data_IF_402467536875
#
_entry.id   IF_402467536875
#
_cell.length_a   1.000
_cell.length_b   1.000
_cell.length_c   1.000
_cell.angle_alpha   90.00
_cell.angle_beta   90.00
_cell.angle_gamma   90.00
#
_symmetry.space_group_name_H-M   'P 1'
#
loop_
_entity.id
_entity.type
_entity.pdbx_description
1 polymer ?
#
# COMPACT_ATOMS: atom_id res chain seq x y z
N UNK A 1 14.06 25.46 21.67
CA UNK A 1 13.05 26.22 22.33
C UNK A 1 13.24 26.58 22.96
N UNK A 2 13.06 28.44 23.34
CA UNK A 2 12.63 29.58 23.78
C UNK A 2 11.75 29.23 25.13
N UNK A 3 11.12 28.17 24.95
CA UNK A 3 10.18 28.32 26.49
C UNK A 3 9.80 26.59 26.54
N UNK A 4 9.63 26.17 27.78
CA UNK A 4 9.20 24.89 27.96
C UNK A 4 8.03 25.06 28.96
N UNK A 5 6.84 24.28 28.89
CA UNK A 5 6.08 24.82 30.11
C UNK A 5 6.26 23.05 30.66
N UNK A 6 6.22 23.21 32.24
CA UNK A 6 6.47 21.40 33.10
C UNK A 6 4.98 21.58 33.43
N UNK A 7 4.79 20.41 33.42
CA UNK A 7 3.51 19.90 35.20
C UNK A 7 4.34 19.18 35.96
N UNK A 8 4.97 19.86 37.31
CA UNK A 8 4.98 18.61 38.33
C UNK A 8 4.34 18.82 39.19
N UNK A 9 3.68 17.29 39.77
CA UNK A 9 2.84 17.21 40.98
C UNK A 9 1.67 18.25 41.15
N UNK A 10 0.78 18.69 39.96
CA UNK A 10 -0.45 19.46 39.99
C UNK A 10 0.22 21.17 39.43
N UNK A 11 1.50 21.47 39.99
CA UNK A 11 2.02 22.75 39.60
C UNK A 11 2.36 23.02 38.64
N UNK A 12 2.04 23.98 37.34
CA UNK A 12 2.90 24.65 36.57
C UNK A 12 3.73 25.64 36.13
N UNK A 13 4.95 25.24 35.87
CA UNK A 13 5.79 26.12 35.62
C UNK A 13 6.16 26.23 34.19
N UNK A 14 6.66 27.56 34.15
CA UNK A 14 7.48 28.05 32.78
C UNK A 14 8.81 28.00 32.93
N UNK A 15 9.31 27.29 32.05
CA UNK A 15 10.53 27.89 31.79
C UNK A 15 11.01 28.55 30.56
N UNK A 16 11.52 29.92 30.35
CA UNK A 16 12.27 30.53 29.41
C UNK A 16 13.41 31.29 28.91
N UNK A 17 13.65 32.03 28.07
CA UNK A 17 15.29 32.48 27.97
C UNK A 17 14.60 34.00 28.23
N UNK A 18 15.38 34.99 29.40
CA UNK A 18 15.13 36.22 29.19
C UNK A 18 16.55 36.84 29.60
N UNK A 19 17.27 37.57 28.86
CA UNK A 19 18.61 38.60 28.80
C UNK A 19 19.47 37.39 29.29
N UNK A 20 19.29 36.55 28.18
CA UNK A 20 20.23 35.12 28.06
C UNK A 20 20.36 34.41 29.37
N UNK A 21 19.11 34.41 29.97
CA UNK A 21 19.09 33.45 30.98
C UNK A 21 18.11 32.62 31.09
N UNK A 22 18.33 31.26 31.44
CA UNK A 22 16.92 30.70 31.12
C UNK A 22 16.91 30.78 33.20
N UNK A 23 15.35 30.93 33.28
CA UNK A 23 14.65 31.72 34.29
C UNK A 23 12.93 30.54 34.53
N UNK A 24 12.80 30.08 36.04
CA UNK A 24 11.79 29.58 36.03
C UNK A 24 10.71 30.20 36.79
N UNK A 25 9.07 30.23 35.98
CA UNK A 25 8.43 31.37 36.84
C UNK A 25 6.80 29.97 36.98
N UNK A 26 6.61 30.05 38.33
CA UNK A 26 5.08 29.20 38.44
C UNK A 26 4.09 30.43 37.96
N UNK A 27 3.07 29.65 37.20
CA UNK A 27 1.93 30.37 36.43
C UNK A 27 1.10 29.92 37.75
N UNK A 28 0.77 29.31 38.61
CA UNK A 28 -0.25 29.05 39.87
C UNK A 28 -0.15 30.59 41.41
N UNK A 29 0.66 30.85 40.72
CA UNK A 29 1.07 31.63 41.99
C UNK A 29 1.11 33.34 41.66
N UNK A 30 1.42 34.15 42.09
CA UNK A 30 2.38 35.35 41.68
C UNK A 30 3.63 35.73 42.29
N UNK A 31 4.56 34.21 41.90
CA UNK A 31 6.08 34.14 42.31
C UNK A 31 7.00 34.84 41.68
N UNK A 32 7.50 35.35 42.25
CA UNK A 32 8.84 35.40 41.48
C UNK A 32 9.64 34.71 41.00
N UNK A 33 9.93 35.55 39.66
CA UNK A 33 11.06 34.71 38.53
C UNK A 33 12.25 34.39 39.53
N UNK A 34 12.61 33.15 38.96
CA UNK A 34 13.83 32.66 39.16
C UNK A 34 14.54 32.52 38.12
N UNK A 35 16.22 33.05 38.34
CA UNK A 35 16.69 32.49 37.05
C UNK A 35 17.50 31.25 37.84
N UNK A 36 18.07 30.35 36.91
CA UNK A 36 18.50 29.08 36.86
C UNK A 36 19.48 28.96 36.30
N UNK A 37 20.03 29.30 35.38
CA UNK A 37 21.03 29.38 34.56
C UNK A 37 21.40 30.49 33.99
N UNK A 38 22.57 31.31 33.69
CA UNK A 38 22.98 32.32 33.46
C UNK A 38 23.93 32.01 31.72
N UNK A 39 24.03 33.00 30.92
CA UNK A 39 24.87 32.98 29.86
C UNK A 39 24.45 31.87 29.11
N UNK A 40 23.11 31.53 28.94
CA UNK A 40 22.49 31.16 27.22
C UNK A 40 22.96 31.78 26.25
N UNK A 41 23.30 31.05 25.12
CA UNK A 41 23.86 31.79 23.92
C UNK A 41 22.61 31.48 22.67
N UNK A 42 21.78 30.49 22.85
CA UNK A 42 20.81 29.89 21.98
C UNK A 42 19.32 29.71 22.50
N UNK A 43 18.75 28.33 22.16
CA UNK A 43 17.80 27.66 22.73
C UNK A 43 17.84 26.86 23.89
N UNK A 44 16.83 26.22 24.78
CA UNK A 44 17.10 25.12 25.33
C UNK A 44 16.09 24.24 25.20
N UNK A 45 16.23 22.54 25.71
CA UNK A 45 15.48 21.86 25.82
C UNK A 45 15.36 21.23 27.19
N UNK A 46 14.35 20.91 27.92
CA UNK A 46 14.38 19.92 28.94
C UNK A 46 13.72 18.90 28.91
N UNK A 47 13.71 17.89 30.10
CA UNK A 47 12.92 16.40 30.00
C UNK A 47 13.32 16.34 31.37
N UNK A 48 12.39 15.16 32.12
CA UNK A 48 12.60 14.84 33.30
C UNK A 48 13.12 13.18 33.04
N UNK A 49 13.78 12.70 33.96
CA UNK A 49 14.49 11.21 34.45
C UNK A 49 13.12 10.48 35.03
N UNK A 50 13.54 9.37 35.19
CA UNK A 50 12.75 8.26 35.81
C UNK A 50 12.69 8.31 37.06
N UNK A 51 13.59 9.30 37.83
CA UNK A 51 13.27 9.61 39.55
C UNK A 51 12.48 10.89 39.24
N UNK A 52 12.50 11.43 38.28
CA UNK A 52 10.99 12.96 37.69
C UNK A 52 12.35 14.39 38.72
N UNK A 53 13.49 13.94 38.60
CA UNK A 53 14.83 15.07 38.17
C UNK A 53 14.60 15.84 37.07
N UNK A 54 14.79 16.98 36.79
CA UNK A 54 14.48 17.68 35.74
C UNK A 54 15.92 18.25 35.79
N UNK A 55 15.79 17.65 33.77
CA UNK A 55 17.43 18.03 32.96
C UNK A 55 17.17 18.82 32.35
N UNK A 56 18.18 20.23 31.80
CA UNK A 56 18.03 20.86 30.96
C UNK A 56 19.44 20.65 30.16
N UNK A 57 19.10 21.08 28.59
CA UNK A 57 20.19 21.58 27.76
C UNK A 57 20.23 22.60 27.28
N UNK A 58 20.92 23.18 27.14
CA UNK A 58 21.63 24.23 26.45
C UNK A 58 22.41 24.61 25.31
N UNK A 59 23.13 25.90 25.17
CA UNK A 59 24.18 26.13 24.68
C UNK A 59 24.47 27.24 25.15
N UNK A 60 25.68 27.35 25.78
CA UNK A 60 26.59 28.68 26.55
C UNK A 60 27.22 29.82 24.98
N UNK A 61 27.17 30.66 26.15
CA UNK A 61 28.08 32.21 25.43
C UNK A 61 29.19 32.00 25.27
N UNK A 62 30.27 30.71 26.22
CA UNK A 62 31.41 30.47 25.78
C UNK A 62 31.38 28.75 25.32
N UNK A 63 30.52 28.88 24.22
CA UNK A 63 30.56 27.67 23.48
C UNK A 63 30.38 26.30 23.90
N UNK A 64 29.65 26.09 25.09
CA UNK A 64 29.63 24.75 25.67
C UNK A 64 28.13 24.61 24.97
N UNK A 65 28.15 23.18 25.04
CA UNK A 65 27.12 22.21 25.03
C UNK A 65 26.83 21.54 26.28
N UNK A 66 25.89 22.31 27.17
CA UNK A 66 25.91 21.73 28.85
C UNK A 66 24.29 21.33 29.20
N UNK A 67 24.19 20.22 30.45
CA UNK A 67 23.32 19.51 30.85
C UNK A 67 23.38 20.10 31.95
N UNK A 68 22.13 20.63 32.39
CA UNK A 68 22.14 20.83 33.77
C UNK A 68 20.98 19.52 34.88
N UNK A 69 21.26 19.15 35.83
CA UNK A 69 20.12 18.45 36.69
C UNK A 69 19.90 19.82 37.72
N UNK A 70 18.31 19.64 37.91
CA UNK A 70 17.90 21.16 38.69
C UNK A 70 17.15 19.68 39.73
N UNK A 71 17.43 20.07 40.85
CA UNK A 71 16.84 18.62 42.14
C UNK A 71 16.91 19.41 43.38
N UNK A 72 15.56 19.69 44.05
CA UNK A 72 15.33 20.49 44.97
C UNK A 72 16.18 21.74 45.25
N UNK A 73 15.71 22.66 43.99
CA UNK A 73 16.37 23.88 43.87
C UNK A 73 17.59 24.25 43.91
N UNK A 74 18.61 23.00 43.29
CA UNK A 74 20.34 23.17 43.31
C UNK A 74 20.15 22.70 41.81
N UNK A 75 21.20 23.88 41.51
CA UNK A 75 21.71 23.03 39.87
C UNK A 75 23.17 22.79 39.95
N UNK A 76 23.16 21.33 39.43
CA UNK A 76 24.46 20.94 38.81
C UNK A 76 24.70 20.70 37.69
N UNK A 77 25.75 21.81 37.04
CA UNK A 77 25.96 21.75 35.26
C UNK A 77 27.15 20.60 35.15
N UNK A 78 27.09 20.33 33.91
CA UNK A 78 28.11 19.34 33.81
C UNK A 78 27.94 19.92 31.63
N UNK A 79 29.47 20.25 31.54
CA UNK A 79 29.79 20.17 30.20
C UNK A 79 30.01 19.45 29.29
N UNK A 80 29.21 18.93 28.73
CA UNK A 80 29.12 17.57 27.58
C UNK A 80 29.95 18.00 26.08
N UNK A 81 29.96 19.40 25.78
CA UNK A 81 31.23 19.44 24.89
C UNK A 81 31.84 20.84 24.96
N UNK A 82 32.60 21.14 24.44
CA UNK A 82 33.61 22.10 23.99
C UNK A 82 33.47 22.85 22.91
N UNK A 83 33.27 23.44 22.21
CA UNK A 83 33.53 24.01 20.96
C UNK A 83 34.58 25.36 21.07
N UNK A 84 35.95 24.71 20.27
CA UNK A 84 37.17 25.84 20.51
C UNK A 84 36.76 26.72 19.74
N UNK A 85 35.64 26.94 18.21
CA UNK A 85 35.42 27.97 16.86
C UNK A 85 34.24 28.86 17.73
N UNK A 86 34.87 29.95 17.48
CA UNK A 86 33.36 31.01 17.58
C UNK A 86 32.49 31.13 16.78
N UNK A 87 33.00 30.46 15.56
CA UNK A 87 32.05 30.47 14.24
C UNK A 87 31.14 29.58 14.30
N UNK A 88 30.75 28.93 15.51
CA UNK A 88 29.73 27.62 15.81
C UNK A 88 28.51 28.10 16.50
N UNK A 89 27.60 27.66 16.04
CA UNK A 89 26.46 28.29 16.95
C UNK A 89 25.24 26.93 17.17
N UNK A 90 24.75 26.73 17.56
CA UNK A 90 23.72 25.37 18.09
C UNK A 90 22.73 26.30 18.24
N UNK A 91 21.30 24.97 17.61
CA UNK A 91 19.90 25.81 17.89
C UNK A 91 19.37 24.26 17.93
N UNK A 92 17.80 24.65 18.03
CA UNK A 92 16.65 23.61 17.51
C UNK A 92 17.10 21.99 18.53
N UNK A 93 17.55 22.54 19.91
CA UNK A 93 17.75 21.23 20.67
C UNK A 93 16.63 20.25 21.26
N UNK A 94 16.81 19.47 21.50
CA UNK A 94 15.98 18.16 22.08
C UNK A 94 17.11 17.59 22.44
N UNK A 95 15.64 17.31 24.27
CA UNK A 95 16.47 16.37 25.05
C UNK A 95 15.40 15.26 25.38
N UNK A 96 16.10 14.11 25.42
CA UNK A 96 15.14 12.91 25.59
C UNK A 96 16.13 12.05 26.87
N UNK A 97 14.98 11.82 27.90
CA UNK A 97 16.18 10.73 28.97
C UNK A 97 15.15 9.77 28.95
N UNK A 98 15.61 8.51 28.22
CA UNK A 98 15.13 6.90 28.07
C UNK A 98 15.96 5.81 28.63
N UNK A 99 15.58 5.37 29.31
CA UNK A 99 15.98 3.60 30.22
C UNK A 99 17.31 4.32 30.62
N UNK A 100 17.69 5.69 31.64
CA UNK A 100 18.68 6.00 31.90
C UNK A 100 19.52 6.73 30.69
N UNK A 101 19.46 6.07 29.57
CA UNK A 101 20.47 6.66 28.85
C UNK A 101 19.74 8.70 28.40
N UNK A 102 20.76 9.53 28.50
CA UNK A 102 21.02 10.98 27.58
C UNK A 102 20.75 11.19 26.17
N UNK A 103 20.06 11.42 25.63
CA UNK A 103 19.90 11.79 23.92
C UNK A 103 19.86 13.05 23.49
N UNK A 104 20.76 13.78 23.32
CA UNK A 104 20.34 15.20 22.65
C UNK A 104 20.58 15.62 21.41
N UNK A 105 19.43 16.05 20.45
CA UNK A 105 19.57 16.45 19.45
C UNK A 105 19.91 17.74 19.02
N UNK A 106 20.45 18.01 17.53
CA UNK A 106 20.54 19.21 17.82
C UNK A 106 21.02 19.63 16.46
N UNK A 107 21.39 21.21 15.89
CA UNK A 107 21.26 21.77 14.83
C UNK A 107 22.80 22.46 14.93
N UNK A 108 24.05 21.81 14.27
CA UNK A 108 25.12 22.73 14.31
C UNK A 108 25.68 23.83 12.89
N UNK A 109 25.81 25.13 13.26
CA UNK A 109 25.78 25.98 12.06
C UNK A 109 27.11 26.62 12.61
N UNK A 110 27.59 26.12 11.15
CA UNK A 110 29.03 27.28 10.95
C UNK A 110 28.95 28.23 10.23
N UNK A 111 29.18 29.45 11.06
CA UNK A 111 29.11 30.87 10.35
C UNK A 111 29.67 31.10 9.30
N UNK A 112 31.08 30.16 9.25
CA UNK A 112 31.58 30.22 8.00
C UNK A 112 31.08 29.70 6.77
N UNK A 113 30.15 28.67 6.79
CA UNK A 113 29.69 27.69 5.81
C UNK A 113 28.20 27.90 6.17
N UNK A 114 26.88 28.94 5.88
CA UNK A 114 25.93 28.94 6.46
C UNK A 114 24.63 28.01 5.50
N UNK A 115 25.65 27.11 4.33
CA UNK A 115 25.00 26.69 3.53
C UNK A 115 24.76 25.04 3.93
N UNK A 116 25.44 24.48 4.71
CA UNK A 116 25.63 23.29 5.12
C UNK A 116 25.52 23.13 6.84
N UNK A 117 24.13 22.92 7.33
CA UNK A 117 23.47 23.01 8.74
C UNK A 117 23.92 21.12 9.42
N UNK A 118 24.11 20.88 10.38
CA UNK A 118 24.74 19.02 10.64
C UNK A 118 23.58 19.39 11.91
N UNK A 119 22.57 18.42 11.60
CA UNK A 119 21.95 17.17 12.90
C UNK A 119 22.65 16.13 13.26
N UNK A 120 23.38 16.50 14.62
CA UNK A 120 23.48 15.67 15.62
C UNK A 120 22.75 15.30 16.47
N UNK A 121 23.36 14.14 17.03
CA UNK A 121 22.85 13.27 18.11
C UNK A 121 23.94 12.93 18.93
N UNK A 122 23.40 13.36 20.34
CA UNK A 122 24.49 13.01 21.63
C UNK A 122 24.22 11.89 21.87
N UNK A 123 24.51 10.80 22.81
CA UNK A 123 24.38 9.52 23.63
C UNK A 123 25.09 9.65 24.48
N UNK A 124 24.63 9.54 25.77
CA UNK A 124 25.06 9.38 26.62
C UNK A 124 24.61 7.95 27.74
N UNK A 125 25.14 7.21 27.08
CA UNK A 125 25.39 5.68 27.87
C UNK A 125 26.77 5.08 28.43
N UNK A 126 27.18 5.72 30.03
CA UNK A 126 28.53 5.49 30.29
C UNK A 126 29.28 6.57 29.68
N UNK A 127 29.38 6.25 28.62
CA UNK A 127 30.13 7.26 27.67
C UNK A 127 29.41 8.27 26.72
N UNK A 128 29.79 8.97 26.47
CA UNK A 128 29.28 10.32 25.32
C UNK A 128 29.81 9.41 23.98
N UNK A 129 28.66 9.32 23.23
CA UNK A 129 29.11 8.77 21.74
C UNK A 129 28.51 9.98 21.14
N UNK A 130 29.10 10.63 19.72
CA UNK A 130 28.69 11.60 18.79
C UNK A 130 28.39 11.06 17.39
N UNK A 131 27.06 11.23 16.94
CA UNK A 131 26.39 10.76 15.69
C UNK A 131 26.35 11.72 14.66
N UNK A 132 26.29 12.08 13.69
CA UNK A 132 26.17 13.33 12.31
C UNK A 132 25.08 12.79 12.31
N UNK A 133 24.40 12.95 12.05
CA UNK A 133 22.90 12.37 11.47
C UNK A 133 22.78 12.73 10.06
N UNK A 134 22.75 13.76 9.78
CA UNK A 134 22.42 14.33 8.22
C UNK A 134 22.84 15.89 8.64
N UNK A 135 23.50 15.48 6.97
CA UNK A 135 23.68 17.34 6.50
C UNK A 135 22.71 18.03 6.20
N UNK A 136 22.13 19.28 6.56
CA UNK A 136 20.82 19.74 5.76
C UNK A 136 20.78 20.78 5.32
N UNK A 137 20.32 21.00 4.16
CA UNK A 137 20.97 21.87 3.06
C UNK A 137 19.71 22.67 2.56
N UNK A 138 18.83 23.24 4.00
CA UNK A 138 17.57 23.49 3.95
C UNK A 138 17.55 25.21 4.34
N UNK A 139 16.68 26.10 3.92
CA UNK A 139 16.52 27.32 4.94
C UNK A 139 15.53 27.33 5.60
N UNK A 140 14.37 26.48 5.41
CA UNK A 140 13.02 26.06 6.24
C UNK A 140 13.16 25.74 7.71
N UNK A 141 12.75 26.38 8.57
CA UNK A 141 12.74 25.44 9.97
C UNK A 141 11.21 25.41 10.45
N UNK A 142 10.67 24.14 10.84
CA UNK A 142 12.06 23.24 11.75
C UNK A 142 12.18 22.14 10.40
N UNK A 143 14.03 21.88 10.66
CA UNK A 143 14.18 20.83 9.88
C UNK A 143 14.36 19.56 10.45
N UNK A 144 13.72 19.12 11.08
CA UNK A 144 13.46 17.76 12.41
C UNK A 144 12.71 17.83 13.34
N UNK A 145 12.34 16.52 13.33
CA UNK A 145 11.22 16.51 14.48
C UNK A 145 12.00 14.72 14.89
N UNK A 146 11.82 14.16 16.53
CA UNK A 146 12.44 13.22 17.37
C UNK A 146 10.92 12.91 18.06
N UNK A 147 10.50 11.35 18.06
CA UNK A 147 9.97 11.16 18.93
C UNK A 147 10.41 9.72 19.63
N UNK A 148 9.87 8.77 20.60
CA UNK A 148 10.56 7.77 21.00
C UNK A 148 9.26 6.58 21.11
N UNK A 149 9.62 5.57 20.87
CA UNK A 149 8.82 4.22 20.91
C UNK A 149 8.59 4.08 22.27
N UNK A 150 7.54 3.10 22.76
CA UNK A 150 7.76 2.03 24.44
C UNK A 150 8.98 1.54 24.77
N UNK A 151 9.52 1.00 23.67
CA UNK A 151 11.09 0.02 23.65
C UNK A 151 12.61 0.76 23.79
N UNK A 152 12.08 2.50 23.44
CA UNK A 152 13.14 3.40 23.47
C UNK A 152 13.58 3.27 22.36
N UNK A 153 13.22 2.96 21.30
CA UNK A 153 13.67 3.10 19.69
C UNK A 153 13.27 4.37 19.45
N UNK A 154 14.61 5.41 19.26
CA UNK A 154 14.59 6.74 18.81
C UNK A 154 13.79 7.39 16.94
N UNK A 155 13.39 7.61 16.67
CA UNK A 155 12.73 7.94 15.50
C UNK A 155 12.67 8.87 15.01
N UNK A 156 13.62 9.79 14.17
CA UNK A 156 14.07 10.93 13.53
C UNK A 156 13.38 11.34 11.86
N UNK A 157 12.96 12.30 11.70
CA UNK A 157 12.24 13.08 10.78
C UNK A 157 12.63 14.16 10.39
N UNK A 158 13.88 14.21 8.93
CA UNK A 158 14.20 15.56 9.12
C UNK A 158 14.14 16.18 6.89
N UNK A 159 14.12 17.41 7.45
CA UNK A 159 13.95 17.96 5.96
C UNK A 159 15.37 18.21 5.11
N UNK A 160 16.02 17.94 4.12
CA UNK A 160 17.00 18.52 3.43
C UNK A 160 16.75 18.74 1.41
N UNK A 161 17.30 19.63 1.55
CA UNK A 161 17.16 20.05 -0.30
C UNK A 161 18.58 19.53 -0.57
N UNK A 162 18.68 18.74 -1.85
CA UNK A 162 19.18 18.25 -2.29
C UNK A 162 19.08 18.21 -4.26
N UNK A 163 18.83 19.38 -4.70
CA UNK A 163 18.04 19.82 -6.15
C UNK A 163 16.46 19.78 -5.57
N UNK A 164 16.08 18.49 -4.73
CA UNK A 164 14.34 18.79 -4.81
C UNK A 164 14.53 18.50 -3.18
N UNK A 165 13.62 19.30 -2.42
CA UNK A 165 13.12 18.93 -0.90
C UNK A 165 12.71 17.81 -0.67
N UNK A 166 13.36 16.79 0.49
CA UNK A 166 12.95 15.62 0.41
C UNK A 166 12.68 15.73 2.00
N UNK A 167 11.70 14.98 2.02
CA UNK A 167 11.56 14.45 4.18
C UNK A 167 12.43 12.79 3.91
N UNK A 168 13.16 12.68 5.00
CA UNK A 168 13.74 11.43 5.50
C UNK A 168 13.47 10.83 6.35
N UNK A 169 13.40 9.92 7.28
CA UNK A 169 13.08 8.86 7.94
C UNK A 169 13.94 8.04 8.55
N UNK A 170 14.54 7.93 9.59
CA UNK A 170 15.38 7.11 10.17
C UNK A 170 15.38 6.67 11.64
N UNK A 171 15.57 5.46 12.17
CA UNK A 171 15.53 5.60 13.24
C UNK A 171 17.39 4.84 14.19
N UNK A 172 17.09 4.84 15.50
CA UNK A 172 18.58 4.53 16.35
C UNK A 172 17.74 3.77 16.99
N UNK A 173 18.49 2.17 16.90
CA UNK A 173 18.75 1.02 17.85
C UNK A 173 20.05 0.79 18.29
N UNK A 174 20.15 -0.23 19.64
CA UNK A 174 21.45 -0.94 19.84
C UNK A 174 22.46 0.21 18.99
N UNK A 175 22.60 1.26 19.77
CA UNK A 175 23.51 2.21 19.38
C UNK A 175 24.22 2.15 17.74
N UNK A 176 23.26 2.11 17.07
CA UNK A 176 23.55 2.49 15.26
C UNK A 176 22.51 3.36 14.93
N UNK A 177 22.52 3.94 13.95
CA UNK A 177 21.50 4.35 12.84
C UNK A 177 21.12 3.42 11.99
N UNK A 178 19.95 3.64 11.60
CA UNK A 178 19.74 2.55 10.16
C UNK A 178 19.70 3.64 9.31
N UNK A 179 19.34 2.79 8.08
CA UNK A 179 19.51 3.53 6.82
C UNK A 179 18.64 3.68 6.55
N UNK A 180 18.75 5.89 6.28
CA UNK A 180 17.72 6.54 5.61
C UNK A 180 16.89 6.11 4.89
N UNK A 181 15.39 6.45 4.83
CA UNK A 181 14.42 6.24 4.21
C UNK A 181 13.42 7.32 3.95
N UNK A 182 13.36 7.71 2.33
CA UNK A 182 13.03 8.84 1.34
C UNK A 182 11.22 8.82 2.22
N UNK A 183 10.80 9.52 2.79
CA UNK A 183 9.15 9.67 2.91
C UNK A 183 8.77 10.15 1.75
N UNK A 184 9.01 11.30 1.24
CA UNK A 184 8.46 12.12 0.37
C UNK A 184 9.09 12.91 -0.40
N UNK A 185 8.87 13.73 -1.86
CA UNK A 185 10.06 14.63 -2.44
C UNK A 185 8.73 16.03 -3.00
N UNK A 186 8.77 16.76 -2.52
CA UNK A 186 8.53 18.11 -2.96
C UNK A 186 9.22 19.21 -3.70
N UNK A 187 8.30 20.01 -4.36
CA UNK A 187 9.60 21.63 -3.89
C UNK A 187 10.00 22.24 -3.46
N UNK A 188 8.51 22.23 -2.16
CA UNK A 188 8.99 22.84 -0.78
C UNK A 188 8.26 21.99 0.31
N UNK A 189 8.64 21.66 1.10
CA UNK A 189 8.21 21.01 2.52
C UNK A 189 8.81 21.34 3.72
N UNK A 190 7.75 21.66 4.80
CA UNK A 190 8.02 22.34 5.74
C UNK A 190 7.31 21.56 6.95
N UNK A 191 7.45 21.35 8.41
CA UNK A 191 6.64 20.97 9.23
C UNK A 191 6.64 19.72 9.35
N UNK A 192 7.75 19.06 9.43
CA UNK A 192 8.15 17.47 9.70
C UNK A 192 7.24 17.17 11.12
N UNK A 193 6.78 16.63 11.08
CA UNK A 193 6.06 15.90 12.60
C UNK A 193 6.01 14.58 12.50
N UNK A 194 6.64 13.74 13.62
CA UNK A 194 6.26 12.10 13.61
C UNK A 194 5.75 12.28 15.24
N UNK A 195 5.26 10.63 15.27
CA UNK A 195 4.56 10.38 16.57
C UNK A 195 4.86 8.63 16.23
N UNK A 196 4.95 7.97 17.52
CA UNK A 196 4.59 6.60 17.25
C UNK A 196 3.50 6.07 18.35
N UNK A 197 2.51 5.45 17.96
CA UNK A 197 1.23 4.61 18.73
C UNK A 197 1.78 3.67 19.81
N UNK A 198 1.07 3.01 20.32
CA UNK A 198 1.32 2.04 21.14
C UNK A 198 1.46 0.44 20.11
N UNK A 199 0.74 0.58 19.54
CA UNK A 199 1.40 -0.77 18.63
C UNK A 199 2.53 -0.91 17.81
N UNK A 200 3.37 0.71 17.87
CA UNK A 200 4.45 1.01 17.46
C UNK A 200 4.06 1.73 15.85
N UNK A 201 3.29 1.94 15.08
CA UNK A 201 3.01 2.19 14.19
C UNK A 201 3.48 3.92 14.05
N UNK A 202 4.33 4.06 12.96
CA UNK A 202 5.18 5.47 13.35
C UNK A 202 4.32 6.16 11.99
N UNK A 203 3.61 7.50 12.50
CA UNK A 203 2.49 8.46 11.95
C UNK A 203 3.60 9.96 11.29
N UNK A 204 3.34 10.08 10.53
CA UNK A 204 4.07 11.36 10.10
C UNK A 204 3.41 12.03 9.04
N UNK A 205 3.72 13.39 9.31
CA UNK A 205 2.79 14.58 8.68
C UNK A 205 3.41 15.69 8.30
N UNK A 206 2.94 16.60 7.12
CA UNK A 206 3.88 17.57 7.19
C UNK A 206 3.31 18.15 5.88
N UNK A 207 3.47 19.63 5.78
CA UNK A 207 3.35 20.41 4.67
C UNK A 207 4.21 20.25 3.20
N UNK A 208 3.65 19.75 2.14
CA UNK A 208 3.92 20.09 1.04
C UNK A 208 3.54 21.21 0.11
N UNK A 209 4.34 21.89 -0.62
CA UNK A 209 3.95 23.22 -1.26
C UNK A 209 4.03 22.90 -2.95
N UNK A 210 4.12 22.98 -4.05
CA UNK A 210 3.96 22.95 -5.01
C UNK A 210 3.14 23.76 -6.02
N UNK A 211 1.75 24.15 -5.96
CA UNK A 211 0.87 24.92 -6.21
C UNK A 211 0.46 25.78 -5.25
N UNK A 212 -0.27 24.87 -4.45
CA UNK A 212 -0.92 25.59 -2.72
C UNK A 212 -0.11 24.60 -1.86
N UNK A 213 -0.30 25.08 -0.72
CA UNK A 213 0.02 24.00 0.61
C UNK A 213 -0.40 23.02 0.64
N UNK A 214 -0.32 21.96 0.79
CA UNK A 214 -1.06 20.88 1.39
C UNK A 214 -0.73 19.91 2.69
N UNK A 215 -1.32 19.97 3.70
CA UNK A 215 -1.24 18.78 4.76
C UNK A 215 -1.07 17.63 4.18
N UNK A 216 -0.21 16.91 4.14
CA UNK A 216 0.13 15.50 3.93
C UNK A 216 0.30 14.52 5.19
N UNK A 217 0.20 13.07 5.38
CA UNK A 217 0.24 12.28 6.44
C UNK A 217 0.20 11.35 5.87
N UNK A 218 1.60 10.30 6.21
CA UNK A 218 1.74 8.44 5.96
C UNK A 218 2.13 7.99 6.82
N UNK A 219 1.78 6.55 7.28
CA UNK A 219 2.06 5.70 8.21
C UNK A 219 2.87 4.79 7.32
N UNK A 220 3.61 4.65 8.45
CA UNK A 220 4.40 2.87 8.69
C UNK A 220 3.84 2.05 9.42
N UNK A 221 3.35 0.82 9.59
CA UNK A 221 2.79 0.07 9.83
C UNK A 221 4.00 -0.56 10.65
N UNK A 222 4.42 -1.25 11.90
CA UNK A 222 5.13 -2.22 12.42
C UNK A 222 5.30 -3.71 11.59
N UNK A 223 6.28 -4.18 12.14
CA UNK A 223 6.99 -5.04 10.99
C UNK A 223 7.77 -5.85 10.17
N UNK A 224 7.65 -6.70 9.69
CA UNK A 224 8.74 -6.81 8.46
C UNK A 224 7.97 -7.11 6.90
N UNK A 225 8.76 -7.15 5.91
CA UNK A 225 7.78 -7.07 4.50
C UNK A 225 7.15 -8.32 4.40
N UNK A 226 5.86 -7.96 3.91
CA UNK A 226 5.69 -6.83 3.16
C UNK A 226 4.90 -5.92 4.29
N UNK A 227 4.78 -6.59 5.35
CA UNK A 227 3.60 -5.65 6.35
C UNK A 227 3.90 -4.22 6.88
N UNK A 228 5.71 -3.99 7.22
CA UNK A 228 5.93 -2.73 7.89
C UNK A 228 6.06 -1.80 6.70
N UNK A 229 5.63 -1.84 5.17
CA UNK A 229 6.08 -1.03 4.48
C UNK A 229 5.05 0.20 4.87
N UNK A 230 5.91 1.51 4.11
CA UNK A 230 5.54 2.75 4.21
C UNK A 230 3.66 2.87 3.52
N UNK A 231 3.13 2.99 3.98
CA UNK A 231 1.55 3.56 3.30
C UNK A 231 1.41 4.52 2.00
N UNK A 232 0.52 4.49 1.16
CA UNK A 232 -0.26 5.63 0.68
C UNK A 232 0.03 6.81 1.09
N UNK A 233 0.46 8.20 0.54
CA UNK A 233 0.82 9.35 1.15
C UNK A 233 -1.06 9.66 1.22
N UNK A 234 -1.82 10.54 1.99
CA UNK A 234 -2.83 10.83 2.07
C UNK A 234 -2.80 12.64 2.36
N UNK A 235 -3.60 13.10 1.39
CA UNK A 235 -3.74 14.89 1.61
C UNK A 235 -4.95 15.00 2.68
N UNK A 236 -4.94 15.96 4.04
CA UNK A 236 -5.42 15.99 4.87
C UNK A 236 -6.50 17.59 4.39
N UNK A 237 -5.82 18.26 4.71
CA UNK A 237 -5.99 19.56 3.83
C UNK A 237 -4.85 20.33 2.48
N UNK A 238 -5.91 21.33 2.18
CA UNK A 238 -4.99 22.50 1.25
C UNK A 238 -5.71 23.53 1.37
N UNK A 239 -4.71 24.77 1.31
CA UNK A 239 -4.59 26.06 1.78
C UNK A 239 -3.69 26.31 1.42
N UNK A 240 -3.67 27.71 1.33
CA UNK A 240 -2.72 29.00 0.83
C UNK A 240 -1.68 29.07 2.52
N UNK A 241 -2.39 28.79 3.45
CA UNK A 241 -1.63 29.14 4.85
C UNK A 241 -2.11 28.13 6.42
N UNK A 242 -1.20 27.08 5.71
CA UNK A 242 -1.35 25.86 6.74
C UNK A 242 -0.21 26.24 7.26
N UNK A 243 -0.01 26.49 8.38
CA UNK A 243 0.84 26.55 9.89
C UNK A 243 0.65 25.49 10.71
N UNK A 244 2.12 25.45 11.25
CA UNK A 244 2.09 24.46 12.78
C UNK A 244 1.72 23.23 12.81
N UNK A 245 1.42 22.11 11.53
CA UNK A 245 0.45 21.27 11.80
C UNK A 245 1.02 19.75 13.30
N UNK A 246 0.89 19.95 14.03
CA UNK A 246 1.50 18.70 14.72
C UNK A 246 0.04 17.41 14.78
N UNK A 247 0.61 16.31 15.43
CA UNK A 247 0.09 15.44 15.72
C UNK A 247 0.05 14.85 17.61
N UNK A 248 -1.01 14.48 17.98
CA UNK A 248 -1.31 13.89 19.12
C UNK A 248 -2.00 12.39 19.18
N UNK A 249 -1.59 12.12 19.83
CA UNK A 249 -2.59 10.35 20.10
C UNK A 249 -3.61 10.83 21.40
N UNK A 250 -4.65 11.10 21.41
CA UNK A 250 -5.76 10.69 22.52
C UNK A 250 -6.23 9.77 22.33
N UNK A 251 -6.69 9.36 23.22
CA UNK A 251 -7.24 8.26 23.88
C UNK A 251 -7.82 6.98 22.13
N UNK A 252 -6.68 6.19 21.96
CA UNK A 252 -5.96 5.65 21.29
C UNK A 252 -6.93 6.41 19.52
N UNK A 253 -6.86 7.67 19.57
CA UNK A 253 -7.40 8.16 18.01
C UNK A 253 -6.39 9.25 17.98
N UNK A 254 -5.72 8.96 16.78
CA UNK A 254 -4.76 9.81 15.99
C UNK A 254 -5.30 11.64 15.73
N UNK A 255 -5.25 12.77 16.36
CA UNK A 255 -5.66 13.91 16.04
C UNK A 255 -4.21 14.43 15.07
N UNK A 256 -5.04 15.28 14.29
CA UNK A 256 -4.00 15.67 13.81
C UNK A 256 -4.44 17.37 13.42
N UNK A 257 -3.86 17.99 14.03
CA UNK A 257 -4.24 19.75 14.13
C UNK A 257 -3.31 20.81 13.55
N UNK A 258 -3.68 21.61 13.14
CA UNK A 258 -3.19 22.85 12.59
C UNK A 258 -3.75 24.57 12.47
N UNK A 259 -3.32 25.21 12.48
CA UNK A 259 -3.54 26.73 11.91
C UNK A 259 -3.77 26.66 10.43
N UNK A 260 -5.07 27.39 10.02
CA UNK A 260 -5.40 27.52 8.72
C UNK A 260 -6.61 29.04 8.66
N UNK A 261 -6.49 30.27 8.23
CA UNK A 261 -6.64 31.08 8.27
C UNK A 261 -7.42 32.01 9.54
N UNK A 262 -6.14 31.59 10.48
CA UNK A 262 -6.74 32.20 11.81
C UNK A 262 -7.29 31.08 12.43
N UNK A 263 -8.13 29.74 12.26
CA UNK A 263 -8.25 29.13 12.89
C UNK A 263 -7.76 27.81 13.01
N UNK A 264 -8.37 27.18 14.16
CA UNK A 264 -7.30 25.53 14.48
C UNK A 264 -8.48 24.90 13.45
N UNK A 265 -7.86 24.00 13.16
CA UNK A 265 -8.12 22.56 12.27
C UNK A 265 -7.45 21.78 12.55
N UNK A 266 -8.87 20.23 12.67
CA UNK A 266 -8.55 19.16 13.44
C UNK A 266 -8.75 18.10 12.04
N UNK A 267 -8.39 17.26 11.89
CA UNK A 267 -8.37 16.15 10.95
C UNK A 267 -8.26 14.44 12.23
N UNK A 268 -9.29 13.92 12.51
CA UNK A 268 -8.71 12.80 13.75
C UNK A 268 -9.04 11.28 12.89
N UNK A 269 -8.27 10.55 13.12
CA UNK A 269 -8.36 8.87 12.77
C UNK A 269 -8.61 8.00 14.28
N UNK A 270 -9.74 7.35 13.92
CA UNK A 270 -10.30 6.53 14.76
C UNK A 270 -10.06 4.87 14.61
N UNK A 271 -9.00 5.03 13.54
CA UNK A 271 -8.65 3.17 12.84
C UNK A 271 -7.36 3.29 12.95
N UNK A 272 -6.31 4.47 13.60
CA UNK A 272 -4.61 3.75 13.47
C UNK A 272 -3.91 4.41 12.35
N UNK A 273 -4.89 5.29 11.99
CA UNK A 273 -4.07 6.62 10.95
C UNK A 273 -4.77 5.74 9.69
N UNK A 274 -5.54 5.34 9.11
CA UNK A 274 -5.77 4.66 7.38
C UNK A 274 -6.92 4.90 7.00
N UNK A 275 -7.67 5.68 7.84
CA UNK A 275 -8.52 6.92 7.51
C UNK A 275 -8.92 7.91 8.43
N UNK A 276 -8.99 9.41 7.77
CA UNK A 276 -9.03 10.53 8.95
C UNK A 276 -10.47 11.53 8.43
N UNK A 277 -11.28 11.39 9.21
CA UNK A 277 -12.39 12.60 9.34
C UNK A 277 -11.94 13.61 7.88
N UNK A 278 -13.09 14.59 7.71
CA UNK A 278 -12.81 15.49 6.78
C UNK A 278 -12.42 17.06 7.57
N UNK A 279 -11.25 17.39 7.91
CA UNK A 279 -10.95 18.57 8.70
C UNK A 279 -12.01 19.43 8.76
N UNK A 280 -12.28 19.78 9.99
CA UNK A 280 -13.36 20.60 10.68
C UNK A 280 -12.43 21.55 11.34
N UNK A 281 -13.46 22.84 11.03
CA UNK A 281 -12.99 24.12 12.23
C UNK A 281 -13.23 23.69 13.51
N UNK A 282 -12.02 23.63 14.56
CA UNK A 282 -12.19 23.70 15.88
C UNK A 282 -12.34 24.56 16.67
N UNK A 283 -11.77 26.00 16.42
CA UNK A 283 -11.86 27.07 17.19
C UNK A 283 -11.40 28.22 16.63
N UNK A 284 -11.56 29.39 16.75
CA UNK A 284 -10.91 30.72 16.74
C UNK A 284 -9.32 30.35 17.45
N UNK A 285 -8.65 30.41 16.46
CA UNK A 285 -7.51 31.28 17.26
C UNK A 285 -7.15 32.35 17.86
N UNK A 286 -7.19 32.47 19.39
CA UNK A 286 -6.98 32.91 20.15
C UNK A 286 -6.10 34.27 19.90
N UNK A 287 -6.20 35.33 20.46
CA UNK A 287 -5.18 36.47 20.29
C UNK A 287 -4.06 36.52 20.92
N UNK A 288 -3.51 35.45 22.10
CA UNK A 288 -2.19 35.30 22.63
C UNK A 288 -2.30 33.63 22.99
N UNK A 289 -1.91 32.86 22.30
CA UNK A 289 -1.12 31.79 22.32
C UNK A 289 0.49 31.44 22.18
N UNK A 290 0.80 30.26 22.32
CA UNK A 290 2.43 29.68 21.99
C UNK A 290 2.20 28.53 21.98
N UNK A 291 2.90 28.33 20.65
CA UNK A 291 3.44 26.78 20.39
C UNK A 291 4.89 26.08 21.30
N UNK A 292 4.18 25.22 22.37
CA UNK A 292 5.88 24.85 23.24
C UNK A 292 5.73 23.67 23.42
N UNK A 293 6.60 23.23 23.80
CA UNK A 293 6.96 21.53 24.35
C UNK A 293 6.48 21.27 25.81
N UNK A 294 5.42 20.87 26.72
CA UNK A 294 4.92 20.56 27.70
C UNK A 294 5.37 19.37 27.95
N UNK A 295 6.22 19.14 29.56
CA UNK A 295 6.50 18.04 29.64
C UNK A 295 6.12 17.92 31.43
N UNK A 296 5.81 16.59 31.69
CA UNK A 296 5.31 15.89 32.70
C UNK A 296 6.37 15.10 33.32
N UNK A 297 6.50 14.51 34.09
CA UNK A 297 7.42 13.20 34.72
C UNK A 297 6.99 11.78 33.86
N UNK A 298 5.84 11.63 33.32
CA UNK A 298 5.05 10.72 32.75
C UNK A 298 5.07 10.69 31.22
N UNK A 299 5.22 12.18 30.75
CA UNK A 299 4.87 12.08 29.06
C UNK A 299 5.47 13.73 28.81
N UNK A 300 6.18 13.93 27.52
CA UNK A 300 6.27 14.99 26.80
C UNK A 300 5.26 14.84 25.95
N UNK A 301 5.10 16.35 25.63
CA UNK A 301 4.09 16.54 23.94
C UNK A 301 4.49 17.80 23.82
N UNK A 302 4.14 18.34 22.26
CA UNK A 302 4.49 19.64 21.96
C UNK A 302 2.86 19.78 21.79
N UNK A 303 2.28 21.06 21.80
CA UNK A 303 0.93 21.66 22.18
C UNK A 303 0.93 23.51 21.83
N UNK A 304 -0.32 23.52 21.24
CA UNK A 304 -0.56 25.08 21.80
C UNK A 304 -1.43 25.01 23.13
N UNK A 305 -0.80 26.42 23.83
CA UNK A 305 -1.06 26.46 25.00
C UNK A 305 -1.37 28.14 25.33
N UNK A 306 -2.36 28.73 26.20
CA UNK A 306 -2.48 29.55 26.22
C UNK A 306 -1.61 30.25 27.39
N UNK A 307 -2.04 31.62 27.67
CA UNK A 307 -0.94 32.07 28.87
C UNK A 307 -1.08 31.61 30.02
N UNK A 308 -2.07 30.92 30.92
CA UNK A 308 -2.45 30.14 31.69
C UNK A 308 -1.60 28.71 31.67
N UNK A 309 -0.95 28.18 30.73
CA UNK A 309 -0.36 26.89 30.29
C UNK A 309 -1.62 25.63 30.35
N UNK A 310 -2.76 25.91 29.73
CA UNK A 310 -3.76 25.29 29.31
C UNK A 310 -3.72 24.78 28.01
N UNK A 311 -4.04 23.56 27.65
CA UNK A 311 -3.81 23.06 25.83
C UNK A 311 -4.93 23.71 25.49
N UNK A 312 -4.50 24.30 23.83
CA UNK A 312 -5.68 24.70 23.00
C UNK A 312 -5.39 23.98 21.77
N UNK A 313 -6.47 24.12 21.14
CA UNK A 313 -8.17 23.89 21.27
C UNK A 313 -8.41 23.20 22.12
N UNK A 314 -7.92 22.12 22.27
CA UNK A 314 -8.12 20.69 23.39
C UNK A 314 -7.97 21.14 25.12
N UNK A 315 -8.63 21.59 25.21
CA UNK A 315 -8.38 21.83 26.73
C UNK A 315 -8.49 20.13 27.41
N UNK A 316 -7.73 19.50 28.03
CA UNK A 316 -8.30 18.03 28.87
C UNK A 316 -8.91 18.54 29.39
N UNK A 317 -10.12 18.14 29.56
CA UNK A 317 -11.00 18.31 30.84
C UNK A 317 -10.74 18.56 32.25
N UNK A 318 -11.08 19.71 32.28
CA UNK A 318 -11.77 20.37 33.76
C UNK A 318 -12.08 21.62 33.66
N UNK A 319 -12.25 22.54 32.84
CA UNK A 319 -13.01 23.36 32.64
C UNK A 319 -14.22 23.36 31.89
N UNK A 320 -15.52 23.53 32.51
CA UNK A 320 -16.86 23.72 31.37
C UNK A 320 -16.61 24.51 30.63
N UNK A 321 -16.39 24.87 29.65
CA UNK A 321 -15.85 25.37 28.54
C UNK A 321 -16.49 24.09 27.46
N UNK A 322 -17.74 24.62 27.51
CA UNK A 322 -19.08 24.19 26.93
C UNK A 322 -18.07 24.00 25.14
N UNK A 323 -17.34 23.23 24.56
CA UNK A 323 -17.35 22.59 23.01
C UNK A 323 -18.79 22.23 23.51
N UNK A 324 -19.10 22.29 22.14
CA UNK A 324 -20.57 22.45 21.85
C UNK A 324 -20.40 20.66 21.42
N UNK A 325 -20.84 19.80 22.19
CA UNK A 325 -20.79 18.62 22.51
C UNK A 325 -22.02 18.01 21.21
N UNK A 326 -22.89 19.04 21.48
CA UNK A 326 -24.05 18.84 20.30
C UNK A 326 -23.05 19.12 19.05
N UNK A 327 -22.56 20.12 18.36
CA UNK A 327 -21.49 20.23 17.03
C UNK A 327 -20.83 19.06 17.19
N UNK A 328 -19.68 18.66 18.11
CA UNK A 328 -18.90 17.56 17.42
C UNK A 328 -19.68 15.98 17.63
N UNK A 329 -20.60 15.57 18.40
CA UNK A 329 -21.61 14.43 18.33
C UNK A 329 -22.23 14.69 17.13
N UNK A 330 -23.30 15.64 16.80
CA UNK A 330 -24.74 16.25 15.60
C UNK A 330 -23.57 15.85 14.21
N UNK A 331 -22.14 16.11 14.55
CA UNK A 331 -21.21 16.26 13.14
C UNK A 331 -21.33 14.57 12.92
N UNK A 332 -20.28 14.06 14.09
CA UNK A 332 -20.47 12.92 13.91
C UNK A 332 -21.19 12.13 13.72
N UNK A 333 -22.58 12.31 14.32
CA UNK A 333 -24.08 11.62 14.34
C UNK A 333 -24.11 11.85 12.29
N UNK A 334 -24.06 12.92 12.19
CA UNK A 334 -24.71 13.23 10.97
C UNK A 334 -23.45 12.35 9.69
N UNK A 335 -22.45 12.75 9.93
CA UNK A 335 -21.18 12.01 8.97
C UNK A 335 -21.50 10.19 8.91
N UNK A 336 -21.75 9.96 10.03
CA UNK A 336 -22.03 8.34 10.58
C UNK A 336 -23.44 8.10 9.96
N UNK A 337 -24.97 9.08 9.97
CA UNK A 337 -25.76 8.96 9.43
C UNK A 337 -25.87 8.85 7.67
N UNK A 338 -25.07 9.75 7.39
CA UNK A 338 -24.98 9.58 5.98
C UNK A 338 -23.89 8.53 5.54
N UNK A 339 -23.06 7.94 6.08
CA UNK A 339 -22.47 6.57 5.78
C UNK A 339 -23.20 5.64 5.92
N UNK A 340 -24.33 5.48 7.18
CA UNK A 340 -25.17 4.64 7.04
C UNK A 340 -26.08 4.48 5.51
N UNK A 341 -26.94 5.66 5.41
CA UNK A 341 -27.22 5.98 4.50
C UNK A 341 -26.90 5.69 2.63
N UNK A 342 -25.45 6.23 2.47
CA UNK A 342 -24.82 6.04 1.82
C UNK A 342 -24.30 4.27 1.37
N UNK A 343 -24.45 3.07 2.73
CA UNK A 343 -24.24 2.31 2.91
C UNK A 343 -25.72 1.25 2.61
N UNK A 344 -26.46 1.49 2.97
CA UNK A 344 -28.22 1.19 2.48
C UNK A 344 -28.29 0.98 1.13
N UNK A 345 -27.90 2.45 0.72
CA UNK A 345 -28.21 2.78 -0.81
C UNK A 345 -27.01 1.70 -1.71
N UNK A 346 -26.26 1.33 -1.09
CA UNK A 346 -25.24 0.53 -2.19
C UNK A 346 -25.36 -1.33 -1.92
N UNK A 347 -26.12 -1.12 -0.55
CA UNK A 347 -26.72 -3.01 -0.46
C UNK A 347 -28.25 -2.61 -1.36
N UNK A 348 -29.25 -2.05 -1.27
CA UNK A 348 -29.95 -1.96 -2.05
C UNK A 348 -29.73 -2.42 -3.70
N UNK A 349 -28.87 -1.89 -4.08
CA UNK A 349 -28.76 -1.07 -5.63
C UNK A 349 -27.70 -2.85 -5.46
N UNK A 350 -27.10 -3.41 -4.98
CA UNK A 350 -26.23 -4.70 -4.81
C UNK A 350 -27.68 -6.30 -4.84
N UNK A 351 -28.89 -5.68 -4.17
CA UNK A 351 -29.82 -6.92 -3.85
C UNK A 351 -30.88 -6.52 -5.56
N UNK A 352 -30.39 -5.62 -5.93
CA UNK A 352 -31.10 -5.47 -7.52
C UNK A 352 -30.80 -5.98 -8.50
N UNK A 353 -29.13 -5.97 -8.17
CA UNK A 353 -27.98 -6.78 -9.27
C UNK A 353 -28.44 -8.79 -9.36
N UNK A 354 -28.67 -8.73 -8.04
CA UNK A 354 -28.73 -10.16 -7.68
C UNK A 354 -29.35 -11.03 -8.27
N UNK A 355 -31.00 -9.74 -7.97
CA UNK A 355 -32.20 -10.16 -8.46
C UNK A 355 -32.08 -10.37 -9.75
N UNK A 356 -31.48 -9.19 -10.99
CA UNK A 356 -31.26 -9.58 -11.94
C UNK A 356 -30.52 -10.72 -12.44
N UNK A 357 -29.25 -10.34 -12.26
CA UNK A 357 -28.48 -11.96 -11.95
C UNK A 357 -29.28 -13.17 -12.08
N UNK A 358 -29.79 -13.60 -11.35
CA UNK A 358 -30.57 -14.63 -10.44
C UNK A 358 -31.59 -14.73 -11.56
N UNK A 359 -32.14 -13.92 -12.43
CA UNK A 359 -33.33 -14.03 -13.40
C UNK A 359 -32.36 -14.38 -15.03
N UNK A 360 -31.47 -14.07 -15.09
CA UNK A 360 -30.60 -14.15 -16.25
C UNK A 360 -30.00 -15.55 -16.23
N UNK A 361 -29.39 -16.11 -15.08
CA UNK A 361 -29.19 -17.10 -15.13
C UNK A 361 -30.11 -18.67 -15.44
N UNK A 362 -31.70 -17.70 -14.68
CA UNK A 362 -32.78 -18.79 -14.64
C UNK A 362 -33.21 -18.54 -16.19
N UNK A 363 -33.06 -17.54 -16.78
CA UNK A 363 -32.95 -18.22 -18.11
C UNK A 363 -32.52 -18.70 -19.31
N UNK A 364 -30.52 -18.63 -18.84
CA UNK A 364 -29.87 -19.13 -19.40
C UNK A 364 -29.54 -20.70 -18.78
N UNK A 365 -29.96 -21.05 -18.05
CA UNK A 365 -30.59 -22.53 -17.86
C UNK A 365 -31.58 -23.02 -18.53
N UNK A 366 -33.03 -22.38 -18.82
CA UNK A 366 -33.54 -22.59 -19.64
C UNK A 366 -33.39 -22.88 -20.84
N UNK A 367 -32.61 -22.06 -21.95
CA UNK A 367 -31.89 -22.14 -23.17
C UNK A 367 -31.16 -23.08 -22.63
N UNK A 368 -29.75 -23.66 -21.89
CA UNK A 368 -29.13 -24.63 -22.21
C UNK A 368 -30.01 -26.10 -21.64
N UNK A 369 -31.38 -26.32 -21.03
CA UNK A 369 -32.15 -27.28 -21.18
C UNK A 369 -32.74 -27.41 -22.22
N UNK A 370 -33.18 -26.40 -23.23
CA UNK A 370 -33.73 -26.79 -24.47
C UNK A 370 -32.56 -27.13 -25.10
N UNK A 371 -31.17 -26.42 -25.21
CA UNK A 371 -30.08 -27.02 -26.14
C UNK A 371 -29.76 -28.65 -26.18
N UNK A 372 -30.04 -29.16 -24.65
CA UNK A 372 -29.40 -30.68 -24.38
C UNK A 372 -30.71 -31.31 -24.59
N UNK A 373 -32.15 -31.47 -25.07
CA UNK A 373 -32.91 -31.67 -25.73
C UNK A 373 -32.72 -32.13 -26.96
N UNK A 374 -32.25 -30.88 -28.00
CA UNK A 374 -32.02 -31.24 -29.21
C UNK A 374 -30.90 -31.73 -29.40
N UNK A 375 -29.45 -31.70 -28.64
CA UNK A 375 -28.48 -32.85 -28.63
C UNK A 375 -28.91 -34.35 -28.39
N UNK A 376 -29.56 -34.42 -27.74
CA UNK A 376 -30.28 -36.30 -27.62
C UNK A 376 -31.14 -35.94 -28.92
N UNK A 377 -31.99 -35.70 -29.12
CA UNK A 377 -32.62 -35.77 -30.45
C UNK A 377 -31.66 -35.66 -31.65
N UNK A 378 -30.42 -34.93 -31.58
CA UNK A 378 -29.51 -35.25 -32.85
C UNK A 378 -28.61 -36.16 -32.80
N UNK A 379 -28.53 -37.00 -31.28
CA UNK A 379 -27.64 -37.83 -31.35
C UNK A 379 -28.44 -39.15 -31.63
N UNK A 380 -29.29 -38.97 -30.97
CA UNK A 380 -30.60 -40.60 -31.32
C UNK A 380 -30.68 -40.57 -33.40
N UNK A 381 -30.38 -39.52 -33.51
CA UNK A 381 -30.96 -39.07 -35.32
C UNK A 381 -29.24 -39.91 -35.47
N UNK A 382 -28.51 -39.69 -35.38
CA UNK A 382 -26.80 -39.89 -35.40
C UNK A 382 -26.83 -41.33 -35.56
N UNK A 383 -27.24 -42.29 -34.46
CA UNK A 383 -27.35 -43.63 -34.08
C UNK A 383 -28.13 -44.00 -35.58
N UNK A 384 -29.29 -44.16 -35.20
CA UNK A 384 -30.06 -44.15 -36.72
C UNK A 384 -29.46 -44.29 -38.00
N UNK A 385 -28.57 -43.29 -37.85
CA UNK A 385 -28.09 -43.18 -39.43
C UNK A 385 -26.84 -44.43 -39.52
N UNK A 386 -25.96 -44.48 -38.62
CA UNK A 386 -24.34 -45.14 -38.15
C UNK A 386 -25.49 -46.95 -38.38
N UNK A 387 -26.60 -46.94 -37.57
CA UNK A 387 -27.27 -48.61 -38.36
C UNK A 387 -27.66 -48.21 -39.28
N UNK A 388 -28.07 -48.05 -40.19
CA UNK A 388 -28.76 -47.79 -41.66
C UNK A 388 -27.02 -48.07 -42.01
N UNK A 389 -26.42 -47.32 -41.98
CA UNK A 389 -25.25 -47.00 -42.71
C UNK A 389 -24.53 -48.85 -42.96
N UNK A 390 -24.42 -49.01 -41.81
CA UNK A 390 -24.02 -50.20 -41.44
C UNK A 390 -24.75 -51.49 -42.32
N UNK A 391 -26.35 -51.30 -42.11
CA UNK A 391 -27.47 -52.17 -42.89
C UNK A 391 -27.01 -51.64 -44.27
N UNK A 392 -26.47 -50.96 -44.86
CA UNK A 392 -26.54 -50.42 -46.52
C UNK A 392 -25.36 -51.35 -46.84
N UNK A 393 -24.26 -51.05 -45.62
CA UNK A 393 -22.52 -51.53 -45.87
C UNK A 393 -22.70 -53.36 -46.37
N UNK A 394 -23.41 -53.99 -45.43
CA UNK A 394 -23.78 -55.24 -45.62
C UNK A 394 -24.29 -55.44 -46.62
N UNK A 395 -25.24 -55.01 -47.34
CA UNK A 395 -26.10 -54.73 -48.70
C UNK A 395 -25.53 -54.88 -49.50
N UNK A 396 -24.25 -54.14 -49.76
CA UNK A 396 -23.18 -53.60 -50.83
C UNK A 396 -22.37 -54.93 -50.64
N UNK A 397 -21.53 -55.35 -49.57
CA UNK A 397 -20.58 -56.60 -49.48
C UNK A 397 -21.77 -57.62 -50.02
N UNK A 398 -23.09 -58.35 -49.96
CA UNK A 398 -23.39 -59.11 -50.51
C UNK A 398 -23.58 -59.13 -51.97
N UNK A 399 -24.28 -57.66 -52.60
CA UNK A 399 -24.14 -57.66 -54.05
C UNK A 399 -22.76 -57.78 -54.75
N UNK A 400 -21.68 -57.24 -53.87
CA UNK A 400 -20.57 -57.48 -54.33
C UNK A 400 -20.18 -58.97 -54.52
N UNK A 401 -20.18 -59.90 -53.53
CA UNK A 401 -20.18 -61.25 -53.35
C UNK A 401 -21.21 -62.08 -54.82
N UNK A 402 -22.35 -61.28 -54.99
CA UNK A 402 -23.28 -61.90 -55.86
C UNK A 402 -22.47 -61.76 -57.52
N UNK A 403 -22.37 -60.51 -57.42
CA UNK A 403 -21.75 -59.85 -58.58
C UNK A 403 -20.28 -60.71 -58.81
N UNK A 404 -19.63 -60.95 -58.18
CA UNK A 404 -18.13 -61.72 -58.44
C UNK A 404 -18.56 -63.20 -58.49
N UNK A 405 -19.57 -63.71 -58.05
CA UNK A 405 -20.20 -64.68 -58.43
C UNK A 405 -20.72 -65.34 -59.92
N UNK A 406 -21.44 -64.21 -60.27
CA UNK A 406 -21.95 -64.14 -61.68
C UNK A 406 -20.88 -64.12 -62.67
N UNK A 407 -19.90 -63.16 -62.33
CA UNK A 407 -18.36 -62.61 -63.27
C UNK A 407 -17.60 -64.34 -63.50
N UNK A 408 -17.77 -64.71 -62.30
CA UNK A 408 -17.14 -66.00 -62.37
C UNK A 408 -17.70 -67.32 -63.17
N UNK A 409 -18.62 -67.28 -63.04
CA UNK A 409 -20.09 -67.93 -63.76
C UNK A 409 -19.91 -68.03 -65.43
N UNK A 410 -19.78 -66.35 -65.81
CA UNK A 410 -19.79 -65.82 -67.20
C UNK A 410 -18.55 -66.45 -67.57
N UNK A 411 -17.55 -66.20 -66.65
CA UNK A 411 -15.72 -66.75 -67.13
C UNK A 411 -16.15 -68.24 -67.53
N UNK A 412 -16.46 -69.01 -66.70
CA UNK A 412 -16.54 -70.61 -67.05
C UNK A 412 -17.04 -71.05 -68.41
N UNK A 413 -18.63 -69.63 -68.18
CA UNK A 413 -19.59 -70.28 -69.39
C UNK A 413 -18.88 -69.71 -70.61
N UNK A 414 -17.90 -68.85 -70.85
CA UNK A 414 -17.28 -68.45 -72.00
C UNK A 414 -16.13 -69.49 -72.67
N UNK A 415 -15.75 -69.97 -71.42
CA UNK A 415 -14.74 -71.47 -71.41
C UNK A 415 -15.05 -72.58 -72.08
N UNK A 416 -16.77 -72.86 -71.37
CA UNK A 416 -17.02 -73.91 -72.00
C UNK A 416 -17.40 -73.47 -74.08
N UNK A 417 -18.24 -72.52 -74.08
CA UNK A 417 -18.19 -72.14 -75.21
C UNK A 417 -17.34 -71.96 -76.17
N UNK A 418 -15.85 -72.00 -75.42
CA UNK A 418 -15.16 -71.71 -76.75
C UNK A 418 -14.11 -73.14 -77.15
N UNK A 419 -14.31 -74.17 -75.84
CA UNK A 419 -14.24 -75.19 -75.91
C UNK A 419 -15.42 -75.81 -76.40
N UNK A 420 -16.89 -75.71 -76.88
CA UNK A 420 -17.59 -76.29 -77.83
C UNK A 420 -17.57 -75.89 -78.65
N UNK A 421 -17.10 -74.83 -79.58
CA UNK A 421 -16.43 -74.29 -81.05
C UNK A 421 -15.45 -74.87 -80.90
N UNK A 422 -14.31 -75.25 -80.77
CA UNK A 422 -12.96 -75.44 -80.76
C UNK A 422 -13.58 -77.43 -81.18
N UNK A 423 -14.42 -78.29 -80.69
CA UNK A 423 -15.48 -79.38 -80.69
C UNK A 423 -16.12 -79.31 -82.37
N UNK A 424 -16.59 -77.93 -82.73
CA UNK A 424 -17.42 -77.54 -83.50
C UNK A 424 -16.89 -77.73 -84.86
N UNK A 425 -15.29 -77.22 -85.10
CA UNK A 425 -14.20 -76.71 -85.69
C UNK A 425 -13.54 -77.92 -86.16
N UNK A 426 -13.67 -78.95 -84.98
CA UNK A 426 -13.34 -80.78 -85.12
C UNK A 426 -14.05 -81.62 -85.62
N UNK A 427 -15.52 -81.24 -85.80
CA UNK A 427 -16.27 -82.16 -86.33
C UNK A 427 -16.50 -81.58 -87.59
N UNK A 428 -16.80 -80.49 -87.88
CA UNK A 428 -16.51 -79.75 -89.30
C UNK A 428 -15.76 -80.36 -90.26
N UNK A 429 -14.29 -80.30 -89.87
CA UNK A 429 -12.85 -81.02 -90.66
C UNK A 429 -13.24 -82.37 -90.91
N UNK A 430 -14.03 -83.42 -89.59
CA UNK A 430 -14.06 -84.64 -90.06
C UNK A 430 -15.08 -84.98 -91.02
N UNK A 431 -16.32 -84.21 -91.17
CA UNK A 431 -17.45 -83.87 -91.67
C UNK A 431 -16.93 -83.60 -93.03
N UNK A 432 -16.13 -82.60 -93.64
CA UNK A 432 -15.66 -82.53 -94.83
C UNK A 432 -14.58 -83.31 -95.07
N UNK A 433 -13.64 -84.34 -94.58
CA UNK A 433 -13.38 -85.52 -94.78
C UNK A 433 -14.20 -86.71 -95.22
N UNK A 434 -15.08 -86.86 -94.29
CA UNK A 434 -15.77 -87.71 -94.98
C UNK A 434 -16.56 -87.26 -96.22
N UNK A 435 -17.34 -86.47 -96.62
CA UNK A 435 -17.99 -85.34 -97.97
C UNK A 435 -16.59 -85.65 -99.13
N UNK A 436 -15.50 -85.26 -98.60
CA UNK A 436 -14.38 -85.46 -99.79
C UNK A 436 -14.43 -87.18 -100.10
N UNK A 437 -14.51 -88.41 -99.36
CA UNK A 437 -14.33 -89.59 -99.23
C UNK A 437 -15.82 -89.96 -100.35
N UNK A 438 -17.13 -88.93 -99.88
CA UNK A 438 -18.07 -90.17 -100.39
C UNK A 438 -18.45 -89.29 -102.06
N UNK A 439 -18.01 -88.17 -102.13
CA UNK A 439 -17.85 -87.44 -103.59
C UNK A 439 -17.06 -88.34 -104.56
N UNK A 440 -15.79 -88.51 -104.06
CA UNK A 440 -15.02 -89.51 -105.03
C UNK A 440 -15.82 -91.00 -105.51
N UNK A 441 -16.79 -91.65 -104.65
CA UNK A 441 -17.02 -93.02 -104.51
C UNK A 441 -18.58 -92.49 -105.67
N UNK A 442 -19.11 -91.17 -105.33
CA UNK A 442 -20.35 -90.78 -106.25
C UNK A 442 -19.91 -90.76 -107.96
N UNK A 443 -18.87 -89.90 -107.95
CA UNK A 443 -18.08 -89.65 -109.41
C UNK A 443 -17.80 -90.87 -110.02
N UNK A 444 -17.32 -92.20 -109.13
CA UNK A 444 -17.22 -93.32 -109.81
C UNK A 444 -18.34 -94.24 -110.24
N UNK A 445 -19.22 -93.80 -109.93
CA UNK A 445 -20.51 -94.38 -110.26
C UNK A 445 -21.71 -93.54 -111.61
N UNK A 446 -20.78 -92.45 -111.72
CA UNK A 446 -21.36 -92.14 -113.00
C UNK A 446 -21.05 -92.37 -114.27
N UNK A 447 -19.24 -92.84 -114.58
CA UNK A 447 -18.92 -92.88 -115.55
C UNK A 447 -18.50 -94.57 -115.95
N UNK A 448 -19.33 -95.35 -115.35
CA UNK A 448 -19.31 -96.54 -115.89
C UNK A 448 -20.74 -97.29 -115.75
N UNK A 449 -20.94 -97.79 -116.86
CA UNK A 449 -22.64 -97.70 -117.04
C UNK A 449 -22.95 -99.48 -116.99
N UNK A 450 -24.47 -99.21 -117.68
CA UNK A 450 -25.30 -100.68 -117.91
C UNK A 450 -24.95 -101.62 -118.14
N UNK A 451 -25.40 -103.05 -117.74
CA UNK A 451 -26.63 -103.46 -118.29
C UNK A 451 -26.52 -104.90 -117.92
N UNK A 452 -28.30 -104.93 -117.59
CA UNK A 452 -28.81 -106.78 -117.75
C UNK A 452 -28.38 -108.00 -116.65
N UNK A 453 -28.89 -108.96 -116.63
CA UNK A 453 -30.25 -109.57 -116.39
C UNK A 453 -30.38 -110.10 -116.03
N UNK A 454 -31.92 -110.72 -115.47
CA UNK A 454 -32.59 -111.91 -114.95
C UNK A 454 -32.33 -111.98 -113.65
N UNK A 455 -33.52 -112.04 -112.79
CA UNK A 455 -35.17 -112.05 -112.19
C UNK A 455 -35.66 -111.22 -111.59
#
# INVERSE_FOLDING_TARGET
MDKVLIDKDGRKYILNIKNNNITINSLDEASKEINIIDNVNSDFDASFDSNKDLYIVYFSKEQNLVIVSYKDKKVTKSVIYHYNENNIFIDNLRLFIVKNEIHVFFMEHNKSSSRNIRLKHYCFNNVWKINEIAVIKSSLKPFYNVDVDNYGILHVVYITNENICRIYYTTYINDIWAQKTIISEAVSISYPNIKIDDKRNIHICWVEENIIKELKYRKKVDGGWPKGSWDKKITLSFSDNIINPYMRIINNNLWCTWIQQNSFYNAISSDGGNSFSKPFKLAEKPLNYEFIKKIDPTCEKISYVNLNGEDIPLAEETTGISYDKESYFTFYIKEVQEYLNALSKKIENLQKEKIRLERNLSQRNYEVSLKNRSIEELKDNLKKIYEDKAKYSSKVDNLNTMYNGVLSENERLKKQIKDLQNKIIILNSKLNEKMEMGTIDKLKSIFFGKSNEHL
#
